data_IF_665007494931
#
_entry.id   IF_665007494931
#
_cell.length_a   1.000
_cell.length_b   1.000
_cell.length_c   1.000
_cell.angle_alpha   90.00
_cell.angle_beta   90.00
_cell.angle_gamma   90.00
#
_symmetry.space_group_name_H-M   'P 1'
#
loop_
_entity.id
_entity.type
_entity.pdbx_description
1 polymer ?
#
# COMPACT_ATOMS: atom_id res chain seq x y z
N UNK A 1 1.35 -24.85 21.38
CA UNK A 1 1.13 -24.02 19.74
C UNK A 1 2.13 -23.85 18.66
N UNK A 2 1.71 -24.69 17.57
CA UNK A 2 2.31 -24.92 16.70
C UNK A 2 2.90 -23.70 15.57
N UNK A 3 4.44 -23.30 15.64
CA UNK A 3 4.03 -22.02 15.07
C UNK A 3 3.92 -22.22 13.23
N UNK A 4 2.93 -21.60 12.75
CA UNK A 4 2.36 -21.86 11.08
C UNK A 4 4.06 -21.38 10.25
N UNK A 5 4.36 -22.18 9.50
CA UNK A 5 5.27 -21.96 8.59
C UNK A 5 5.37 -20.35 7.96
N UNK A 6 6.12 -19.69 7.53
CA UNK A 6 5.63 -18.03 7.02
C UNK A 6 5.30 -18.55 5.29
N UNK A 7 6.22 -19.78 4.93
CA UNK A 7 5.14 -19.96 3.60
C UNK A 7 4.25 -20.31 2.87
N UNK A 8 3.78 -21.03 4.10
CA UNK A 8 2.35 -21.63 4.40
C UNK A 8 1.40 -21.01 4.18
N UNK A 9 2.08 -19.32 4.90
CA UNK A 9 1.17 -18.11 5.15
C UNK A 9 0.85 -17.43 4.05
N UNK A 10 1.98 -17.44 3.02
CA UNK A 10 2.27 -16.77 2.14
C UNK A 10 1.50 -17.21 0.86
N UNK A 11 1.45 -18.81 0.93
CA UNK A 11 0.86 -19.70 -0.36
C UNK A 11 -0.42 -19.38 0.00
N UNK A 12 -1.24 -19.20 1.70
CA UNK A 12 -2.71 -19.27 1.98
C UNK A 12 -2.83 -17.74 1.13
N UNK A 13 -2.33 -16.94 1.91
CA UNK A 13 -2.34 -15.39 1.64
C UNK A 13 -2.41 -15.22 -0.23
N UNK A 14 -1.68 -15.61 -0.89
CA UNK A 14 -1.72 -15.40 -2.50
C UNK A 14 -3.22 -16.59 -2.75
N UNK A 15 -3.42 -17.48 -2.29
CA UNK A 15 -4.54 -18.82 -2.84
C UNK A 15 -5.73 -17.57 -2.74
N UNK A 16 -6.47 -16.94 -1.25
CA UNK A 16 -6.94 -16.24 -0.80
C UNK A 16 -7.27 -14.67 -2.08
N UNK A 17 -5.96 -14.03 -1.80
CA UNK A 17 -6.27 -13.44 -3.17
C UNK A 17 -6.28 -13.78 -4.39
N UNK A 18 -6.16 -14.21 -5.07
CA UNK A 18 -6.65 -15.12 -6.32
C UNK A 18 -7.88 -15.59 -6.34
N UNK A 19 -8.55 -16.34 -4.95
CA UNK A 19 -10.42 -16.01 -4.80
C UNK A 19 -10.81 -14.86 -4.76
N UNK A 20 -10.39 -13.92 -4.40
CA UNK A 20 -10.97 -12.71 -4.30
C UNK A 20 -11.21 -11.95 -6.26
N UNK A 21 -10.31 -12.33 -5.99
CA UNK A 21 -10.19 -11.63 -7.63
C UNK A 21 -11.24 -12.61 -8.48
N UNK A 22 -11.42 -14.15 -8.74
CA UNK A 22 -12.06 -14.68 -9.34
C UNK A 22 -13.73 -14.40 -8.74
N UNK A 23 -14.24 -13.94 -7.47
CA UNK A 23 -14.99 -13.75 -7.06
C UNK A 23 -15.85 -12.28 -8.11
N UNK A 24 -14.59 -10.85 -8.05
CA UNK A 24 -14.66 -10.12 -8.08
C UNK A 24 -14.85 -9.93 -9.95
N UNK A 25 -14.85 -10.92 -11.00
CA UNK A 25 -15.06 -11.25 -12.01
C UNK A 25 -16.25 -11.59 -12.28
N UNK A 26 -17.27 -12.02 -11.53
CA UNK A 26 -18.58 -13.10 -11.47
C UNK A 26 -19.86 -11.76 -11.62
N UNK A 27 -19.27 -10.14 -11.34
CA UNK A 27 -21.01 -9.49 -10.75
C UNK A 27 -20.90 -8.43 -12.01
N UNK A 28 -20.24 -9.12 -13.17
CA UNK A 28 -20.45 -7.70 -14.27
C UNK A 28 -22.01 -7.46 -14.94
N UNK A 29 -22.73 -6.60 -14.45
CA UNK A 29 -23.73 -5.49 -15.51
C UNK A 29 -22.80 -4.37 -15.66
N UNK A 30 -22.01 -4.52 -16.04
CA UNK A 30 -21.46 -3.82 -17.21
C UNK A 30 -21.04 -2.21 -17.44
N UNK A 31 -21.76 -1.33 -16.24
CA UNK A 31 -21.77 0.01 -17.00
C UNK A 31 -20.92 1.09 -15.67
N UNK A 32 -21.19 0.20 -14.57
CA UNK A 32 -20.33 0.94 -13.28
C UNK A 32 -18.83 -0.16 -12.84
N UNK A 33 -18.69 -0.90 -12.95
CA UNK A 33 -17.70 -1.70 -12.41
C UNK A 33 -16.38 -0.78 -13.04
N UNK A 34 -16.42 -0.67 -14.27
CA UNK A 34 -15.29 -0.05 -14.78
C UNK A 34 -14.63 1.23 -14.17
N UNK A 35 -15.48 2.03 -13.49
CA UNK A 35 -14.57 3.25 -12.85
C UNK A 35 -14.31 2.86 -11.85
N UNK A 36 -14.87 1.65 -11.14
CA UNK A 36 -14.61 1.18 -9.67
C UNK A 36 -13.27 0.61 -10.17
N UNK A 37 -13.01 -0.18 -10.89
CA UNK A 37 -11.45 -0.56 -11.21
C UNK A 37 -10.33 0.34 -11.51
N UNK A 38 -10.70 0.87 -11.91
CA UNK A 38 -10.38 2.16 -12.51
C UNK A 38 -9.93 2.56 -11.09
N UNK A 39 -10.32 3.37 -10.64
CA UNK A 39 -10.42 3.98 -9.29
C UNK A 39 -9.42 2.86 -8.34
N UNK A 40 -9.76 1.83 -8.17
CA UNK A 40 -9.40 1.18 -7.46
C UNK A 40 -7.69 0.67 -7.36
N UNK A 41 -7.22 0.13 -9.16
CA UNK A 41 -6.28 0.43 -9.51
C UNK A 41 -5.70 1.77 -9.61
N UNK A 42 -5.97 3.31 -9.88
CA UNK A 42 -5.05 4.15 -9.30
C UNK A 42 -4.92 3.96 -7.62
N UNK A 43 -5.41 3.85 -6.90
CA UNK A 43 -5.48 4.09 -5.41
C UNK A 43 -4.43 2.92 -5.21
N UNK A 44 -4.19 1.84 -5.89
CA UNK A 44 -2.74 0.77 -5.80
C UNK A 44 -1.71 1.50 -6.11
N UNK A 45 -1.81 2.09 -7.12
CA UNK A 45 -0.37 2.74 -7.72
C UNK A 45 -0.03 3.49 -7.27
N UNK A 46 -1.14 4.28 -6.35
CA UNK A 46 -0.59 5.47 -5.41
C UNK A 46 -0.04 5.12 -4.09
N UNK A 47 -0.75 4.33 -3.78
CA UNK A 47 -0.31 3.84 -2.24
C UNK A 47 1.65 2.83 -2.75
N UNK A 48 1.52 2.17 -4.15
CA UNK A 48 2.66 1.84 -4.45
C UNK A 48 4.02 2.74 -4.83
N UNK A 49 3.41 3.74 -5.18
CA UNK A 49 3.94 5.07 -5.35
C UNK A 49 4.48 5.90 -4.23
N UNK A 50 3.85 5.95 -3.08
CA UNK A 50 3.98 6.35 -1.80
C UNK A 50 4.90 5.48 -1.06
N UNK A 51 4.92 4.54 -1.08
CA UNK A 51 6.35 3.15 -0.45
C UNK A 51 7.34 3.05 -1.22
N UNK A 52 7.65 3.91 -2.69
CA UNK A 52 8.72 3.91 -3.20
C UNK A 52 8.88 5.41 -2.82
N UNK A 53 8.39 6.41 -2.85
CA UNK A 53 8.78 8.18 -2.31
C UNK A 53 9.39 7.59 -0.82
N UNK A 54 8.57 6.50 -0.05
CA UNK A 54 9.32 6.77 1.20
C UNK A 54 10.85 5.93 1.53
N UNK A 55 10.59 5.04 0.68
CA UNK A 55 12.05 3.96 0.70
C UNK A 55 13.51 4.92 0.00
N UNK A 56 13.21 5.91 -1.22
CA UNK A 56 14.19 6.13 -1.76
C UNK A 56 14.30 7.86 -0.99
N UNK A 57 13.18 8.53 -0.14
CA UNK A 57 13.89 9.47 -0.38
C UNK A 57 13.50 10.07 1.46
N UNK A 58 13.12 9.25 1.99
CA UNK A 58 13.11 9.56 3.60
C UNK A 58 14.91 8.97 3.88
N UNK A 59 14.89 10.39 4.89
CA UNK A 59 16.34 9.97 5.58
C UNK A 59 16.66 8.52 6.43
N UNK A 60 17.66 7.92 7.09
CA UNK A 60 17.79 7.48 8.02
C UNK A 60 17.62 7.74 9.14
N UNK A 61 17.98 9.13 9.79
CA UNK A 61 17.51 9.84 10.94
C UNK A 61 16.72 9.45 11.55
N UNK A 62 16.87 8.87 12.90
CA UNK A 62 15.64 8.59 13.75
C UNK A 62 14.89 7.42 13.52
N UNK A 63 15.28 6.24 12.24
CA UNK A 63 14.26 5.55 11.92
C UNK A 63 13.18 5.84 11.12
N UNK A 64 13.00 7.28 10.82
CA UNK A 64 11.63 8.02 10.19
C UNK A 64 11.31 7.18 9.38
N UNK A 65 12.76 6.92 8.58
CA UNK A 65 12.69 5.44 6.81
C UNK A 65 11.14 4.40 7.33
N UNK A 66 11.63 3.74 8.09
CA UNK A 66 11.20 2.07 8.56
C UNK A 66 9.87 2.31 9.42
N UNK A 67 9.68 3.80 10.17
CA UNK A 67 8.47 4.09 10.92
C UNK A 67 7.53 3.80 9.70
N UNK A 68 7.83 4.81 8.79
CA UNK A 68 7.14 5.45 7.90
C UNK A 68 6.71 4.48 6.83
N UNK A 69 7.46 3.55 6.16
CA UNK A 69 7.20 2.27 5.63
C UNK A 69 6.72 1.25 6.54
N UNK A 70 6.62 1.19 7.27
CA UNK A 70 5.31 0.28 8.50
C UNK A 70 3.96 0.40 8.33
N UNK A 71 4.02 1.84 8.79
CA UNK A 71 2.51 3.04 8.54
C UNK A 71 1.87 2.61 7.03
N UNK A 72 2.89 2.96 5.93
CA UNK A 72 2.67 2.57 4.94
C UNK A 72 2.03 1.31 4.46
N UNK A 73 2.52 0.21 5.15
CA UNK A 73 2.39 -1.17 4.26
C UNK A 73 1.20 -1.64 4.88
N UNK A 74 1.03 -1.55 6.34
CA UNK A 74 0.10 -1.97 7.54
C UNK A 74 -1.13 -1.67 7.19
N UNK A 75 -1.16 0.01 6.98
CA UNK A 75 -2.46 1.05 6.78
C UNK A 75 -3.03 0.84 5.76
N UNK A 76 -2.00 0.79 4.64
CA UNK A 76 -2.33 0.31 3.05
C UNK A 76 -2.62 1.73 2.91
N UNK A 77 -4.16 2.17 1.86
CA UNK A 77 -4.09 4.04 1.29
C UNK A 77 -4.54 4.83 2.35
N UNK A 78 -4.62 4.31 3.54
CA UNK A 78 -4.59 5.63 4.79
C UNK A 78 -3.53 6.02 5.31
N UNK A 79 -1.71 5.19 5.21
CA UNK A 79 -0.79 5.15 5.59
C UNK A 79 -0.12 6.19 4.47
N UNK A 80 -0.20 5.61 3.31
CA UNK A 80 -0.18 6.59 1.58
C UNK A 80 -0.68 7.89 1.47
N UNK A 81 -1.61 8.25 2.24
CA UNK A 81 -2.38 9.28 2.19
C UNK A 81 -2.18 10.43 3.10
N UNK A 82 -1.93 9.54 4.56
CA UNK A 82 -0.80 10.39 5.94
C UNK A 82 0.36 10.86 5.53
N UNK A 83 1.44 9.90 4.52
CA UNK A 83 2.54 9.69 4.29
C UNK A 83 2.25 11.28 3.23
N UNK A 84 1.80 10.98 2.32
CA UNK A 84 1.75 12.06 0.80
C UNK A 84 1.25 13.43 1.53
N UNK A 85 0.43 13.69 2.80
CA UNK A 85 0.10 14.87 3.32
C UNK A 85 0.40 15.41 4.44
N UNK A 86 1.32 14.91 5.09
CA UNK A 86 1.81 15.14 6.46
C UNK A 86 3.83 14.71 6.21
N UNK A 87 3.66 13.85 6.12
CA UNK A 87 5.07 13.32 6.17
C UNK A 87 6.18 14.38 4.89
N UNK A 88 5.65 13.90 3.71
CA UNK A 88 6.10 14.31 2.33
C UNK A 88 6.55 16.01 2.30
N UNK A 89 5.55 16.87 3.25
CA UNK A 89 5.84 17.91 3.03
C UNK A 89 6.95 18.79 4.36
N UNK A 90 6.94 17.93 5.59
CA UNK A 90 7.59 18.08 6.73
C UNK A 90 9.29 17.65 5.84
N UNK A 91 9.49 16.48 5.71
CA UNK A 91 10.49 16.21 4.64
C UNK A 91 11.36 17.85 4.23
N UNK A 92 10.65 18.15 2.74
CA UNK A 92 10.86 19.31 2.15
C UNK A 92 11.27 20.55 2.60
N UNK A 93 10.63 20.81 3.75
CA UNK A 93 10.95 22.05 4.50
C UNK A 93 11.99 21.90 5.55
N UNK A 94 12.44 20.44 5.84
CA UNK A 94 13.27 19.97 6.54
C UNK A 94 14.77 20.12 6.09
N UNK A 95 14.97 19.92 4.52
CA UNK A 95 16.14 20.06 3.23
C UNK A 95 16.15 20.70 2.85
N UNK A 96 15.37 21.41 2.40
CA UNK A 96 15.40 22.93 1.89
C UNK A 96 15.81 24.41 2.56
N UNK A 97 16.58 24.17 3.46
CA UNK A 97 17.52 24.84 4.14
C UNK A 97 18.69 25.26 3.78
#
# INVERSE_FOLDING_TARGET
MKKIDPRVLILLAVFAVVIFYLIMMGQFRIINVSIVFLLFLALTVFWLWMLVDCATKETNEGNERLIWIIIIVFTHFIGALLYYFIRRPKRKEKFDY
#
